data_IF_690282932038
#
_entry.id   IF_690282932038
#
_cell.length_a   1.000
_cell.length_b   1.000
_cell.length_c   1.000
_cell.angle_alpha   90.00
_cell.angle_beta   90.00
_cell.angle_gamma   90.00
#
_symmetry.space_group_name_H-M   'P 1'
#
loop_
_entity.id
_entity.type
_entity.pdbx_description
1 polymer ?
#
# COMPACT_ATOMS: atom_id res chain seq x y z
N UNK A 1 17.75 22.06 6.37
CA UNK A 1 17.86 21.59 5.46
C UNK A 1 16.18 20.94 4.70
N UNK A 2 16.08 21.26 3.34
CA UNK A 2 15.12 21.18 2.79
C UNK A 2 15.00 21.22 1.48
N UNK A 3 16.00 19.96 0.96
CA UNK A 3 15.41 19.10 -0.24
C UNK A 3 15.53 17.59 -0.43
N UNK A 4 14.51 17.32 -1.50
CA UNK A 4 13.84 15.85 -1.82
C UNK A 4 15.22 14.76 -1.63
N UNK A 5 15.00 13.99 -0.59
CA UNK A 5 16.61 12.54 -0.38
C UNK A 5 16.61 11.88 -1.57
N UNK A 6 15.46 11.50 -2.18
CA UNK A 6 15.07 10.74 -2.87
C UNK A 6 15.36 11.13 -4.26
N UNK A 7 16.05 12.30 -4.81
CA UNK A 7 16.03 13.05 -6.15
C UNK A 7 17.74 13.42 -5.99
N UNK A 8 18.22 13.38 -7.12
CA UNK A 8 19.49 13.72 -7.36
C UNK A 8 19.84 15.76 -7.62
N UNK A 9 20.84 16.37 -7.92
CA UNK A 9 20.85 17.43 -8.48
C UNK A 9 20.70 17.90 -9.67
N UNK A 10 19.78 16.34 -10.66
CA UNK A 10 19.52 16.98 -11.99
C UNK A 10 17.98 16.74 -11.19
N UNK A 11 17.10 15.83 -10.58
CA UNK A 11 15.88 15.90 -10.38
C UNK A 11 15.87 14.13 -11.22
N UNK A 12 16.80 13.20 -11.03
CA UNK A 12 16.45 12.08 -11.25
C UNK A 12 16.32 11.31 -9.91
N UNK A 13 15.52 9.84 -9.80
CA UNK A 13 15.44 9.15 -8.63
C UNK A 13 16.58 8.61 -8.57
N UNK A 14 16.72 8.65 -7.02
CA UNK A 14 17.89 7.95 -6.76
C UNK A 14 17.37 7.29 -5.47
N UNK A 15 18.18 5.86 -4.71
CA UNK A 15 18.47 5.81 -3.82
C UNK A 15 19.03 5.87 -3.11
N UNK A 16 18.45 6.39 -1.73
CA UNK A 16 19.48 7.03 -0.65
C UNK A 16 20.51 5.98 0.09
N UNK A 17 21.65 6.12 0.70
CA UNK A 17 22.23 5.17 1.36
C UNK A 17 21.88 5.44 2.69
N UNK A 18 21.74 4.48 3.45
CA UNK A 18 21.46 4.00 4.52
C UNK A 18 22.08 2.98 5.24
N UNK A 19 23.20 2.58 4.85
CA UNK A 19 24.36 1.52 5.26
C UNK A 19 24.90 1.59 7.10
N UNK A 20 25.11 3.30 7.05
CA UNK A 20 25.68 3.80 8.24
C UNK A 20 24.21 4.18 8.97
N UNK A 21 23.38 3.63 8.76
CA UNK A 21 21.96 3.99 10.38
C UNK A 21 21.99 2.63 11.12
N UNK A 22 21.97 2.75 11.94
CA UNK A 22 21.63 1.76 13.11
C UNK A 22 20.04 0.93 13.03
N UNK A 23 20.54 -0.26 12.94
CA UNK A 23 18.91 -0.73 13.28
C UNK A 23 18.30 -1.03 13.54
N UNK A 24 16.93 -0.46 13.76
CA UNK A 24 16.20 -0.25 15.01
C UNK A 24 14.12 -0.64 15.04
N UNK A 25 13.73 -1.06 15.55
CA UNK A 25 12.59 -1.75 15.45
C UNK A 25 11.51 -0.39 15.23
N UNK A 26 11.06 -0.62 13.58
CA UNK A 26 10.12 0.26 13.13
C UNK A 26 8.59 -0.41 12.57
N UNK A 27 7.85 0.52 13.18
CA UNK A 27 6.36 0.07 12.23
C UNK A 27 5.97 1.46 11.65
N UNK A 28 5.47 1.09 10.74
CA UNK A 28 4.36 2.07 9.96
C UNK A 28 2.75 1.63 9.45
N UNK A 29 1.72 2.55 9.83
CA UNK A 29 0.18 2.19 9.61
C UNK A 29 0.07 3.29 8.62
N UNK A 30 -0.95 2.37 7.28
CA UNK A 30 -1.15 3.36 6.34
C UNK A 30 -2.90 2.58 6.27
N UNK A 31 -3.44 3.74 5.66
CA UNK A 31 -4.74 2.71 5.18
C UNK A 31 -5.68 3.68 3.73
N UNK A 32 -6.26 2.83 3.53
CA UNK A 32 -7.00 3.67 2.05
C UNK A 32 -8.75 3.44 1.78
N UNK A 33 -8.82 3.81 0.85
CA UNK A 33 -10.71 3.74 0.69
C UNK A 33 -10.84 3.79 -1.01
N UNK A 34 -11.40 2.50 -1.06
CA UNK A 34 -12.38 2.23 -2.48
C UNK A 34 -13.73 2.95 -2.78
N UNK A 35 -14.14 3.73 -3.62
CA UNK A 35 -15.61 4.30 -3.89
C UNK A 35 -15.97 3.01 -4.61
N UNK A 36 -17.20 2.90 -4.56
CA UNK A 36 -17.83 2.23 -5.58
C UNK A 36 -18.99 2.41 -5.21
N UNK A 37 -19.91 1.55 -6.48
CA UNK A 37 -21.65 1.85 -6.35
C UNK A 37 -22.05 0.85 -5.14
N UNK A 38 -23.59 1.58 -5.02
CA UNK A 38 -23.93 0.75 -3.49
C UNK A 38 -24.38 -0.43 -3.79
N UNK A 39 -24.91 -1.05 -5.32
CA UNK A 39 -25.21 -2.20 -5.67
C UNK A 39 -23.54 -3.52 -5.22
N UNK A 40 -22.54 -2.76 -5.90
CA UNK A 40 -21.52 -3.48 -5.26
C UNK A 40 -21.00 -3.15 -3.88
N UNK A 41 -21.12 -2.55 -3.12
CA UNK A 41 -21.08 -2.65 -2.18
C UNK A 41 -21.82 -3.40 -0.98
N UNK A 42 -23.21 -3.36 -1.49
CA UNK A 42 -24.15 -4.64 -1.11
C UNK A 42 -23.78 -5.79 -0.98
N UNK A 43 -23.23 -6.04 -2.72
CA UNK A 43 -23.19 -7.62 -3.20
C UNK A 43 -21.89 -7.97 -2.63
N UNK A 44 -20.58 -7.30 -1.80
CA UNK A 44 -19.65 -7.70 -1.03
C UNK A 44 -19.85 -8.01 0.63
N UNK A 45 -21.27 -7.18 0.98
CA UNK A 45 -21.28 -7.59 2.19
C UNK A 45 -22.44 -8.96 2.26
N UNK A 46 -23.53 -9.17 1.33
CA UNK A 46 -23.84 -10.47 1.45
C UNK A 46 -23.31 -11.40 1.08
N UNK A 47 -22.07 -11.19 0.59
CA UNK A 47 -21.42 -12.24 -0.06
C UNK A 47 -21.56 -13.33 -1.23
N UNK A 48 -22.13 -12.25 -2.44
CA UNK A 48 -23.25 -12.75 -3.32
C UNK A 48 -22.03 -12.29 -4.61
N UNK A 49 -21.15 -11.45 -4.23
CA UNK A 49 -20.29 -11.24 -5.80
C UNK A 49 -19.71 -12.22 -6.56
N UNK A 50 -19.96 -12.08 -7.70
CA UNK A 50 -19.96 -12.87 -9.10
C UNK A 50 -18.68 -13.67 -8.89
N UNK A 51 -17.49 -13.00 -8.47
CA UNK A 51 -16.08 -13.24 -8.29
C UNK A 51 -15.40 -13.73 -7.30
N UNK A 52 -17.14 -14.42 -6.32
CA UNK A 52 -16.47 -15.18 -4.96
C UNK A 52 -16.40 -13.62 -4.13
N UNK A 53 -15.26 -14.69 -2.82
CA UNK A 53 -15.02 -13.59 -1.61
C UNK A 53 -13.79 -12.74 -1.53
N UNK A 54 -14.69 -11.25 -2.54
CA UNK A 54 -13.43 -10.00 -2.70
C UNK A 54 -12.60 -9.90 -1.73
N UNK A 55 -12.55 -10.03 -0.27
CA UNK A 55 -12.43 -9.24 0.81
C UNK A 55 -11.09 -10.38 1.34
N UNK A 56 -11.23 -11.72 1.11
CA UNK A 56 -10.04 -12.76 1.56
C UNK A 56 -9.30 -12.32 0.19
N UNK A 57 -9.48 -12.07 -1.00
CA UNK A 57 -8.65 -12.20 -2.15
C UNK A 57 -7.94 -10.51 -1.78
N UNK A 58 -8.55 -9.81 -1.72
CA UNK A 58 -7.74 -8.33 -1.32
C UNK A 58 -6.61 -8.39 -0.28
N UNK A 59 -7.06 -9.39 0.83
CA UNK A 59 -6.11 -9.41 2.22
C UNK A 59 -5.16 -10.15 1.54
N UNK A 60 -4.99 -11.64 0.76
CA UNK A 60 -4.01 -12.02 0.43
C UNK A 60 -3.09 -11.15 -0.60
N UNK A 61 -3.75 -10.52 -1.85
CA UNK A 61 -3.42 -9.35 -2.56
C UNK A 61 -2.30 -8.24 -1.65
N UNK A 62 -3.18 -7.83 -0.62
CA UNK A 62 -2.25 -6.86 0.19
C UNK A 62 -0.90 -6.99 0.94
N UNK A 63 -1.23 -8.43 1.53
CA UNK A 63 0.30 -9.37 2.29
C UNK A 63 1.42 -9.84 1.07
N UNK A 64 0.92 -10.00 -0.14
CA UNK A 64 2.21 -10.11 -1.21
C UNK A 64 2.49 -8.74 -1.70
N UNK A 65 1.63 -7.71 -1.82
CA UNK A 65 2.14 -6.16 -2.39
C UNK A 65 2.90 -5.82 -1.59
N UNK A 66 3.19 -6.15 0.13
CA UNK A 66 4.43 -5.26 0.94
C UNK A 66 5.32 -6.10 0.92
N UNK A 67 5.67 -7.23 0.09
CA UNK A 67 6.74 -7.63 0.39
C UNK A 67 7.76 -7.99 -1.15
#
# INVERSE_FOLDING_TARGET
>A
MSGLTHLDSQGNARMVDVGGKAATARRAVATGRIRMSPAALAAIRDGNAPKGDVLAAARIAGIMAAK
#
